data_IF_582972541844
#
_entry.id   IF_582972541844
#
_cell.length_a   1.000
_cell.length_b   1.000
_cell.length_c   1.000
_cell.angle_alpha   90.00
_cell.angle_beta   90.00
_cell.angle_gamma   90.00
#
_symmetry.space_group_name_H-M   'P 1'
#
loop_
_entity.id
_entity.type
_entity.pdbx_description
1 polymer ?
#
# COMPACT_ATOMS: atom_id res chain seq x y z
N UNK A 1 -9.62 26.89 -3.56
CA UNK A 1 -10.31 25.95 -2.89
C UNK A 1 -10.44 26.07 -1.62
N UNK A 2 -12.09 26.36 -1.34
CA UNK A 2 -12.32 26.46 0.05
C UNK A 2 -11.95 25.06 1.18
N UNK A 3 -11.93 24.59 0.79
CA UNK A 3 -11.28 22.81 1.50
C UNK A 3 -9.85 22.73 1.99
N UNK A 4 -9.32 22.95 0.58
CA UNK A 4 -7.77 22.44 1.20
C UNK A 4 -6.94 23.95 0.75
N UNK A 5 -7.22 24.70 0.64
CA UNK A 5 -6.86 26.49 0.65
C UNK A 5 -6.11 26.56 -0.80
N UNK A 6 -5.90 25.49 -1.80
CA UNK A 6 -5.35 25.63 -2.94
C UNK A 6 -5.89 27.38 -4.01
N UNK A 7 -4.87 27.20 -4.93
CA UNK A 7 -5.65 28.61 -5.64
C UNK A 7 -5.17 27.89 -7.11
N UNK A 8 -6.38 28.75 -7.84
CA UNK A 8 -6.66 28.34 -9.23
C UNK A 8 -7.39 29.65 -9.89
N UNK A 9 -6.52 29.70 -11.07
CA UNK A 9 -6.85 30.90 -11.86
C UNK A 9 -8.37 31.09 -12.73
N UNK A 10 -8.79 30.06 -12.64
CA UNK A 10 -10.19 29.87 -13.01
C UNK A 10 -10.57 28.85 -12.34
N UNK A 11 -12.22 29.85 -12.28
CA UNK A 11 -13.66 28.75 -11.88
C UNK A 11 -13.81 27.55 -12.21
N UNK A 12 -13.92 27.59 -13.62
CA UNK A 12 -13.74 25.98 -14.26
C UNK A 12 -12.82 24.93 -13.84
N UNK A 13 -11.13 25.23 -13.00
CA UNK A 13 -10.50 24.87 -12.90
C UNK A 13 -10.88 23.96 -11.19
N UNK A 14 -11.29 25.36 -10.50
CA UNK A 14 -11.77 25.06 -9.34
C UNK A 14 -12.68 23.95 -9.15
N UNK A 15 -13.79 24.43 -9.81
CA UNK A 15 -15.26 23.13 -10.09
C UNK A 15 -14.89 21.71 -10.19
N UNK A 16 -13.67 21.46 -11.11
CA UNK A 16 -12.97 20.62 -12.28
C UNK A 16 -12.23 19.54 -10.61
N UNK A 17 -11.42 20.68 -9.61
CA UNK A 17 -10.85 20.07 -8.68
C UNK A 17 -11.85 19.91 -7.67
N UNK A 18 -12.87 20.23 -7.29
CA UNK A 18 -13.96 20.43 -5.99
C UNK A 18 -14.29 18.76 -6.64
N UNK A 19 -14.85 19.06 -7.45
CA UNK A 19 -16.03 17.73 -8.07
C UNK A 19 -14.79 16.35 -8.05
N UNK A 20 -13.77 16.56 -8.99
CA UNK A 20 -12.71 15.08 -8.76
C UNK A 20 -12.19 14.91 -7.40
N UNK A 21 -11.57 16.21 -6.47
CA UNK A 21 -11.28 15.70 -5.34
C UNK A 21 -11.71 15.93 -3.95
N UNK A 22 -13.08 16.47 -3.45
CA UNK A 22 -13.59 16.47 -2.79
C UNK A 22 -15.14 16.00 -3.24
N UNK A 23 -15.90 15.75 -3.98
CA UNK A 23 -16.95 15.45 -4.16
C UNK A 23 -16.73 13.46 -4.92
N UNK A 24 -16.21 13.31 -5.95
CA UNK A 24 -15.87 11.88 -6.40
C UNK A 24 -14.78 11.32 -5.09
N UNK A 25 -14.20 11.68 -4.73
CA UNK A 25 -12.94 11.34 -3.61
C UNK A 25 -13.67 11.45 -2.38
N UNK A 26 -14.77 10.76 -1.56
CA UNK A 26 -14.78 10.55 -0.43
C UNK A 26 -13.40 10.09 0.28
N UNK A 27 -12.44 10.60 0.10
CA UNK A 27 -10.64 9.83 -0.06
C UNK A 27 -9.87 10.36 1.24
N UNK A 28 -11.06 9.66 2.67
CA UNK A 28 -10.28 9.98 3.96
C UNK A 28 -9.03 9.30 3.83
N UNK A 29 -8.63 8.66 2.84
CA UNK A 29 -7.22 8.12 2.56
C UNK A 29 -5.93 9.23 1.48
N UNK A 30 -6.85 9.80 0.75
CA UNK A 30 -5.91 11.37 0.37
C UNK A 30 -4.76 11.61 1.58
N UNK A 31 -4.16 10.94 2.27
CA UNK A 31 -3.07 11.50 3.47
C UNK A 31 -2.22 12.43 2.29
N UNK A 32 -1.87 13.87 2.98
CA UNK A 32 -0.90 14.76 1.89
C UNK A 32 -0.16 13.87 1.45
N UNK A 33 0.58 13.95 0.42
CA UNK A 33 1.41 13.36 -0.11
C UNK A 33 2.79 13.62 0.38
N UNK A 34 3.51 12.60 0.35
CA UNK A 34 5.05 12.68 1.16
C UNK A 34 5.74 12.48 0.88
N UNK A 35 6.82 13.82 0.32
CA UNK A 35 7.46 14.03 -1.07
C UNK A 35 8.73 13.90 -0.01
N UNK A 36 9.86 13.08 -0.90
CA UNK A 36 11.28 13.31 -0.06
C UNK A 36 11.50 14.55 -0.89
N UNK A 37 12.02 15.60 0.41
CA UNK A 37 12.68 16.60 -0.29
C UNK A 37 14.35 17.00 -1.20
N UNK A 38 15.00 15.52 -0.57
CA UNK A 38 16.38 15.59 -1.19
C UNK A 38 16.15 14.95 -2.48
N UNK A 39 15.16 14.09 -3.27
CA UNK A 39 15.01 12.66 -4.26
C UNK A 39 13.94 13.42 -5.10
N UNK A 40 12.76 14.32 -4.86
CA UNK A 40 11.40 14.32 -5.06
C UNK A 40 10.33 12.72 -4.93
N UNK A 41 11.43 11.91 -4.73
CA UNK A 41 10.23 10.24 -4.58
C UNK A 41 9.10 10.50 -3.68
N UNK A 42 7.74 10.37 -4.31
CA UNK A 42 6.46 10.25 -3.53
C UNK A 42 6.32 8.98 -2.45
N UNK A 43 5.69 9.05 -1.37
CA UNK A 43 5.44 8.00 -0.21
C UNK A 43 4.40 8.47 -0.08
N UNK A 44 3.46 7.04 -0.20
CA UNK A 44 1.99 6.84 0.13
C UNK A 44 1.60 7.20 2.01
N UNK A 45 2.86 7.16 2.21
CA UNK A 45 2.57 7.57 4.00
C UNK A 45 3.55 8.13 4.91
N UNK A 46 3.96 9.32 5.75
CA UNK A 46 4.62 9.66 6.46
C UNK A 46 5.90 8.88 7.20
N UNK A 47 5.60 7.65 7.67
CA UNK A 47 6.51 6.81 7.84
C UNK A 47 7.63 6.09 6.85
N UNK A 48 6.84 6.08 5.62
CA UNK A 48 7.49 5.69 4.39
C UNK A 48 8.47 6.39 4.08
N UNK A 49 8.53 7.75 4.21
CA UNK A 49 8.93 8.78 3.35
C UNK A 49 10.69 8.98 4.68
N UNK A 50 9.68 8.61 6.18
CA UNK A 50 10.98 8.90 6.89
C UNK A 50 12.03 7.56 6.98
N UNK A 51 11.66 6.53 6.93
CA UNK A 51 12.36 5.22 6.43
C UNK A 51 13.37 5.57 5.46
N UNK A 52 12.65 6.08 3.91
CA UNK A 52 13.65 6.17 3.19
C UNK A 52 14.86 7.25 3.00
N UNK A 53 14.51 8.46 4.31
CA UNK A 53 15.42 9.82 4.50
C UNK A 53 16.63 8.90 4.67
N UNK A 54 15.79 8.36 6.05
CA UNK A 54 16.85 7.77 6.72
C UNK A 54 17.85 6.84 6.18
N UNK A 55 17.63 5.98 5.25
CA UNK A 55 17.96 4.53 4.66
C UNK A 55 19.16 5.26 3.45
N UNK A 56 18.39 6.41 2.16
CA UNK A 56 18.72 6.68 1.01
C UNK A 56 19.84 8.33 1.34
N UNK A 57 19.16 9.21 2.25
CA UNK A 57 19.89 10.63 2.35
C UNK A 57 20.51 10.29 3.63
N UNK A 58 20.34 9.78 4.34
CA UNK A 58 21.00 9.43 5.96
C UNK A 58 21.97 8.43 6.32
N UNK A 59 21.82 7.54 5.31
CA UNK A 59 22.74 6.24 5.32
C UNK A 59 22.87 5.57 6.43
N UNK A 60 21.60 5.83 6.77
CA UNK A 60 21.33 5.01 8.16
C UNK A 60 21.40 3.54 8.22
N UNK A 61 22.06 2.66 8.82
CA UNK A 61 22.58 1.39 8.38
C UNK A 61 22.35 0.53 10.24
N UNK A 62 22.11 -0.18 9.92
CA UNK A 62 21.17 -1.19 11.26
C UNK A 62 22.40 -2.49 11.19
N UNK A 63 23.27 -2.44 11.59
CA UNK A 63 24.14 -3.33 11.50
C UNK A 63 23.78 -5.01 12.21
N UNK A 64 24.02 -6.16 12.19
CA UNK A 64 23.32 -6.88 12.87
C UNK A 64 24.68 -7.29 14.12
N UNK A 65 24.48 -7.00 15.44
CA UNK A 65 25.31 -7.20 16.11
C UNK A 65 25.85 -9.31 16.56
N UNK A 66 25.14 -9.69 15.37
CA UNK A 66 25.46 -11.12 15.98
C UNK A 66 25.87 -11.58 14.85
N UNK A 67 25.86 -11.14 13.20
CA UNK A 67 26.47 -11.63 12.28
C UNK A 67 27.29 -10.15 11.74
N UNK A 68 27.51 -10.35 10.33
CA UNK A 68 27.94 -9.42 9.64
C UNK A 68 27.27 -8.51 8.25
N UNK A 69 25.98 -8.79 8.93
CA UNK A 69 24.66 -8.47 7.89
C UNK A 69 24.38 -7.07 8.54
N UNK A 70 24.12 -6.47 7.56
CA UNK A 70 23.38 -4.67 7.87
C UNK A 70 21.97 -4.20 7.39
N UNK A 71 21.55 -3.78 7.83
CA UNK A 71 19.96 -3.71 7.17
C UNK A 71 19.92 -1.96 7.19
N UNK A 72 19.03 -1.94 5.86
CA UNK A 72 18.24 -0.60 5.95
C UNK A 72 17.36 0.09 6.73
N UNK A 73 16.56 -0.99 7.59
CA UNK A 73 15.98 -0.08 8.88
C UNK A 73 15.80 -1.51 9.85
N UNK A 74 15.06 -0.68 10.93
CA UNK A 74 15.19 -1.23 12.21
C UNK A 74 14.69 -2.75 11.76
N UNK A 75 13.31 -1.99 11.20
CA UNK A 75 12.18 -3.38 11.27
C UNK A 75 12.94 -4.74 10.36
N UNK A 76 14.20 -4.57 9.44
CA UNK A 76 14.85 -5.40 8.42
C UNK A 76 16.25 -5.98 9.62
N UNK A 77 16.60 -5.25 10.51
CA UNK A 77 17.14 -5.87 11.72
C UNK A 77 16.55 -6.88 12.22
N UNK A 78 15.19 -6.01 12.85
CA UNK A 78 14.59 -6.98 14.00
C UNK A 78 13.82 -8.16 13.06
N UNK A 79 13.45 -8.43 12.39
CA UNK A 79 12.97 -9.65 11.41
C UNK A 79 14.45 -10.33 10.86
N UNK A 80 15.32 -9.74 10.84
CA UNK A 80 16.55 -10.63 10.83
C UNK A 80 17.12 -11.47 11.83
N UNK A 81 17.27 -10.57 12.98
CA UNK A 81 17.36 -11.17 14.03
C UNK A 81 16.53 -12.16 14.60
N UNK A 82 15.06 -12.24 14.56
CA UNK A 82 13.84 -12.91 14.89
C UNK A 82 13.92 -14.34 14.03
N UNK A 83 14.73 -14.40 12.73
CA UNK A 83 14.83 -15.35 12.28
C UNK A 83 16.13 -16.41 11.99
N UNK A 84 17.13 -15.01 12.51
CA UNK A 84 18.53 -15.73 12.20
C UNK A 84 19.03 -16.08 13.38
N UNK A 85 19.26 -15.07 14.13
CA UNK A 85 19.79 -15.11 15.14
C UNK A 85 18.92 -15.75 17.01
N UNK A 86 17.95 -15.23 16.68
CA UNK A 86 17.14 -16.22 17.79
C UNK A 86 17.01 -17.36 16.99
N UNK A 87 17.41 -18.09 17.80
CA UNK A 87 16.89 -19.73 17.88
C UNK A 87 15.72 -19.53 18.06
N UNK A 88 14.94 -19.90 17.51
CA UNK A 88 13.23 -20.12 17.54
C UNK A 88 13.09 -20.87 18.65
N UNK A 89 13.22 -20.57 19.93
CA UNK A 89 12.56 -21.51 21.13
C UNK A 89 11.15 -20.53 20.67
N UNK A 90 10.38 -21.27 19.78
CA UNK A 90 8.67 -21.53 19.71
C UNK A 90 7.94 -20.17 19.42
N UNK A 91 8.36 -18.72 19.86
CA UNK A 91 7.57 -17.47 20.19
C UNK A 91 7.86 -16.74 19.25
N UNK A 92 8.12 -17.37 18.38
CA UNK A 92 7.79 -15.97 17.05
C UNK A 92 6.05 -16.91 16.40
N UNK A 93 5.72 -18.20 16.96
CA UNK A 93 4.83 -18.34 16.87
C UNK A 93 3.82 -18.39 18.35
N UNK A 94 3.34 -17.23 17.98
CA UNK A 94 2.54 -17.28 19.56
C UNK A 94 1.30 -17.91 19.91
N UNK A 95 1.08 -18.27 18.42
CA UNK A 95 -0.43 -18.65 18.91
C UNK A 95 -0.44 -20.24 18.04
N UNK A 96 -0.81 -21.13 19.17
CA UNK A 96 -0.80 -22.66 18.85
C UNK A 96 -1.99 -23.07 18.92
N UNK A 97 -2.44 -23.85 17.67
CA UNK A 97 -3.83 -24.94 17.89
C UNK A 97 -3.84 -25.59 18.68
N UNK A 98 -4.68 -25.21 19.59
CA UNK A 98 -4.85 -26.60 20.90
C UNK A 98 -5.24 -27.70 20.26
N UNK A 99 -5.73 -28.18 19.12
CA UNK A 99 -6.22 -29.12 18.67
C UNK A 99 -4.90 -30.13 18.11
N UNK A 100 -4.30 -29.38 17.69
CA UNK A 100 -3.26 -29.94 16.65
C UNK A 100 -1.69 -29.32 16.60
N UNK A 101 -1.74 -28.97 17.96
CA UNK A 101 -0.32 -28.16 18.18
C UNK A 101 0.22 -27.83 17.01
N UNK A 102 -0.04 -27.20 16.30
CA UNK A 102 0.29 -26.73 15.05
C UNK A 102 0.98 -24.96 15.44
N UNK A 103 1.93 -24.61 15.25
CA UNK A 103 2.12 -23.56 15.84
C UNK A 103 1.64 -22.32 14.46
N UNK A 104 1.43 -20.72 14.86
CA UNK A 104 1.28 -19.99 14.04
C UNK A 104 1.81 -18.76 14.51
N UNK A 105 2.12 -17.64 13.74
CA UNK A 105 3.06 -16.38 13.90
C UNK A 105 2.04 -15.35 14.15
N UNK A 106 0.32 -15.48 13.80
CA UNK A 106 -0.72 -14.51 13.94
C UNK A 106 -2.02 -15.45 14.09
N UNK A 107 -2.36 -14.60 15.15
CA UNK A 107 -3.91 -15.23 15.15
C UNK A 107 -4.89 -15.36 14.52
N UNK A 108 -5.15 -14.81 13.12
CA UNK A 108 -5.74 -14.49 12.09
C UNK A 108 -4.81 -15.60 11.12
N UNK A 109 -3.55 -16.14 11.26
CA UNK A 109 -3.61 -17.61 10.92
C UNK A 109 -4.11 -18.79 11.62
N UNK A 110 -3.92 -18.57 12.97
CA UNK A 110 -4.80 -19.46 13.71
C UNK A 110 -6.16 -19.51 13.31
N UNK A 111 -6.78 -18.59 13.51
CA UNK A 111 -8.21 -18.53 13.06
C UNK A 111 -8.86 -19.33 11.57
N UNK A 112 -7.60 -18.66 10.78
CA UNK A 112 -7.90 -19.27 9.60
C UNK A 112 -7.41 -20.90 9.54
N UNK A 113 -6.11 -21.18 9.84
CA UNK A 113 -6.21 -22.86 10.08
C UNK A 113 -6.98 -23.44 11.04
N UNK A 114 -7.73 -23.31 12.02
CA UNK A 114 -9.14 -23.68 12.62
C UNK A 114 -10.56 -24.18 11.73
N UNK A 115 -10.23 -22.94 10.96
CA UNK A 115 -11.70 -23.16 9.97
C UNK A 115 -11.49 -23.63 9.00
N UNK A 116 -10.48 -24.24 8.46
CA UNK A 116 -9.96 -25.05 7.38
C UNK A 116 -9.61 -26.62 7.74
N UNK A 117 -9.15 -26.20 8.68
CA UNK A 117 -8.31 -27.88 8.68
C UNK A 117 -9.44 -28.22 9.60
N UNK A 118 -10.05 -27.58 10.94
CA UNK A 118 -10.74 -28.10 11.83
C UNK A 118 -12.33 -28.74 11.62
N UNK A 119 -12.70 -27.41 10.66
CA UNK A 119 -13.99 -26.92 10.91
C UNK A 119 -14.18 -27.77 9.43
N UNK A 120 -14.01 -27.95 8.27
CA UNK A 120 -14.15 -28.00 6.86
C UNK A 120 -14.69 -26.42 6.16
N UNK A 121 -14.53 -25.36 7.17
CA UNK A 121 -14.85 -24.23 6.18
C UNK A 121 -14.10 -23.52 5.04
N UNK A 122 -13.63 -24.45 4.36
CA UNK A 122 -13.08 -23.27 3.19
C UNK A 122 -13.88 -22.79 2.36
N UNK A 123 -13.64 -21.65 1.92
CA UNK A 123 -14.30 -20.61 0.97
C UNK A 123 -14.17 -21.05 -0.35
N UNK A 124 -15.09 -21.78 -1.19
CA UNK A 124 -15.54 -22.23 -2.38
C UNK A 124 -15.82 -20.78 -3.16
N UNK A 125 -15.25 -21.16 -4.77
CA UNK A 125 -15.49 -20.14 -5.46
C UNK A 125 -16.94 -21.02 -6.03
N UNK A 126 -18.09 -19.89 -6.11
CA UNK A 126 -18.96 -20.33 -6.88
C UNK A 126 -19.12 -20.47 -8.46
N UNK A 127 -17.81 -20.13 -9.28
CA UNK A 127 -17.68 -20.44 -10.53
C UNK A 127 -16.49 -21.50 -10.99
N UNK A 128 -16.31 -22.26 -9.72
CA UNK A 128 -15.91 -23.37 -10.19
C UNK A 128 -15.35 -24.32 -8.42
N UNK A 129 -14.80 -25.80 -8.75
CA UNK A 129 -14.49 -26.22 -7.75
C UNK A 129 -13.28 -26.01 -6.58
N UNK A 130 -12.55 -24.65 -7.36
CA UNK A 130 -11.94 -24.29 -6.35
C UNK A 130 -11.79 -23.59 -5.07
N UNK A 131 -11.25 -24.06 -4.03
CA UNK A 131 -11.41 -23.77 -2.51
C UNK A 131 -10.22 -23.02 -1.79
N UNK A 132 -10.44 -22.19 -0.86
CA UNK A 132 -9.40 -21.12 -0.96
C UNK A 132 -9.55 -20.57 1.07
N UNK A 133 -8.54 -20.45 1.61
CA UNK A 133 -8.36 -20.22 2.73
C UNK A 133 -8.54 -18.72 3.17
N UNK A 134 -7.97 -17.96 2.55
CA UNK A 134 -8.73 -16.79 2.81
C UNK A 134 -9.74 -16.02 1.35
N UNK A 135 -10.63 -14.47 2.43
CA UNK A 135 -11.56 -14.02 1.14
C UNK A 135 -10.70 -13.30 0.55
N UNK A 136 -9.52 -12.74 0.63
CA UNK A 136 -8.63 -12.11 -0.07
C UNK A 136 -7.96 -13.17 -1.50
N UNK A 137 -7.74 -14.15 -1.25
CA UNK A 137 -7.17 -15.16 -2.11
C UNK A 137 -8.67 -15.66 -2.93
N UNK A 138 -9.79 -15.60 -2.80
CA UNK A 138 -10.95 -15.94 -3.26
C UNK A 138 -11.49 -15.15 -4.30
N UNK A 139 -11.21 -13.66 -3.88
CA UNK A 139 -11.78 -12.53 -4.45
C UNK A 139 -10.68 -12.29 -5.84
N UNK A 140 -9.27 -12.69 -5.56
CA UNK A 140 -8.12 -12.42 -6.37
C UNK A 140 -8.15 -13.37 -7.83
N UNK A 141 -8.56 -14.30 -7.28
CA UNK A 141 -8.96 -15.66 -8.28
C UNK A 141 -10.24 -15.75 -9.14
N UNK A 142 -11.12 -15.07 -8.21
CA UNK A 142 -12.66 -14.44 -9.20
C UNK A 142 -12.30 -13.71 -9.83
N UNK A 143 -11.43 -12.77 -9.44
CA UNK A 143 -11.25 -11.81 -10.74
C UNK A 143 -10.12 -12.40 -11.83
N UNK A 144 -9.82 -13.04 -11.78
CA UNK A 144 -8.37 -13.27 -12.35
C UNK A 144 -8.79 -14.23 -13.16
N UNK A 145 -9.81 -15.68 -12.74
CA UNK A 145 -10.30 -16.78 -13.58
C UNK A 145 -11.32 -16.20 -13.89
N UNK A 146 -12.02 -16.01 -13.76
CA UNK A 146 -13.97 -15.94 -14.07
C UNK A 146 -13.80 -14.07 -14.29
N UNK A 147 -13.05 -13.29 -14.28
CA UNK A 147 -13.19 -11.73 -14.51
C UNK A 147 -14.20 -11.37 -13.04
N UNK A 148 -15.04 -11.61 -12.26
CA UNK A 148 -15.92 -11.43 -11.36
C UNK A 148 -15.14 -10.45 -10.82
N UNK A 149 -15.78 -9.54 -10.56
CA UNK A 149 -15.39 -7.63 -9.92
C UNK A 149 -14.50 -7.47 -11.13
N UNK A 150 -15.72 -6.50 -11.84
CA UNK A 150 -15.45 -5.56 -13.02
C UNK A 150 -13.91 -4.72 -12.41
N UNK A 151 -12.70 -4.27 -13.34
CA UNK A 151 -12.11 -3.68 -13.65
C UNK A 151 -11.99 -2.35 -12.85
N UNK A 152 -11.47 -1.67 -11.81
CA UNK A 152 -11.80 -0.14 -11.87
C UNK A 152 -10.93 0.66 -12.88
N UNK A 153 -11.64 1.29 -13.57
CA UNK A 153 -11.27 1.56 -15.06
C UNK A 153 -11.42 3.84 -14.22
N UNK A 154 -10.06 3.67 -14.96
CA UNK A 154 -9.98 5.64 -14.26
C UNK A 154 -10.70 6.54 -15.52
N UNK A 155 -11.97 7.27 -15.15
CA UNK A 155 -12.42 7.70 -15.74
C UNK A 155 -11.14 9.03 -16.81
N UNK A 156 -10.46 9.36 -16.18
CA UNK A 156 -9.32 10.31 -16.94
C UNK A 156 -8.76 9.80 -18.21
N UNK A 157 -7.96 8.90 -17.81
CA UNK A 157 -7.09 8.02 -18.81
C UNK A 157 -7.29 6.58 -19.54
N UNK A 158 -8.42 6.06 -18.90
CA UNK A 158 -8.70 4.73 -18.89
C UNK A 158 -7.77 3.98 -18.65
N UNK A 159 -7.23 3.95 -18.03
CA UNK A 159 -6.41 2.74 -17.61
C UNK A 159 -7.16 1.77 -16.59
N UNK A 160 -7.17 0.32 -16.26
CA UNK A 160 -8.22 -0.52 -15.78
C UNK A 160 -6.83 -1.34 -14.32
N UNK A 161 -7.27 -0.92 -12.98
CA UNK A 161 -7.28 -1.43 -11.92
C UNK A 161 -7.96 -2.65 -11.13
N UNK A 162 -6.94 -3.75 -11.42
CA UNK A 162 -7.25 -5.01 -10.44
C UNK A 162 -7.62 -4.44 -9.15
N UNK A 163 -7.27 -3.27 -8.51
CA UNK A 163 -7.34 -3.15 -6.86
C UNK A 163 -7.57 -1.95 -6.46
N UNK A 164 -8.83 -1.47 -5.98
CA UNK A 164 -9.04 0.07 -5.63
C UNK A 164 -7.43 0.46 -4.80
N UNK A 165 -6.69 0.36 -4.29
CA UNK A 165 -5.30 0.71 -3.53
C UNK A 165 -4.77 0.80 -5.22
N UNK A 166 -4.63 0.04 -5.82
CA UNK A 166 -4.11 0.59 -6.73
C UNK A 166 -4.40 1.33 -7.61
N UNK A 167 -5.76 1.37 -8.12
CA UNK A 167 -6.38 3.11 -8.70
C UNK A 167 -6.12 4.25 -7.94
N UNK A 168 -6.35 4.10 -6.48
CA UNK A 168 -5.42 5.15 -5.59
C UNK A 168 -4.24 5.96 -5.24
N UNK A 169 -3.25 4.38 -5.66
CA UNK A 169 -1.97 5.11 -5.70
C UNK A 169 -1.71 5.77 -7.29
N UNK A 170 -2.07 5.37 -7.96
CA UNK A 170 -2.14 5.76 -9.64
C UNK A 170 -3.13 7.23 -9.41
N UNK A 171 -4.32 7.18 -8.55
CA UNK A 171 -4.69 8.77 -8.90
C UNK A 171 -4.01 9.52 -7.85
N UNK A 172 -3.44 9.11 -6.86
CA UNK A 172 -2.97 9.91 -5.63
C UNK A 172 -1.58 10.86 -6.58
N UNK A 173 -0.77 9.21 -7.33
CA UNK A 173 0.65 9.90 -8.27
C UNK A 173 0.69 10.89 -9.17
N UNK A 174 -0.40 10.61 -10.06
CA UNK A 174 -0.88 11.30 -11.13
C UNK A 174 -1.56 12.42 -11.08
N UNK A 175 -2.11 13.27 -10.02
CA UNK A 175 -2.93 14.32 -9.67
C UNK A 175 -1.45 15.27 -9.10
N UNK A 176 -0.81 14.93 -7.77
CA UNK A 176 0.43 14.74 -8.05
C UNK A 176 1.33 15.41 -8.38
N UNK A 177 1.46 14.59 -9.38
CA UNK A 177 2.09 15.19 -10.64
C UNK A 177 1.83 16.12 -11.98
N UNK A 178 0.44 15.80 -12.36
CA UNK A 178 0.00 16.54 -12.72
C UNK A 178 -0.15 18.05 -12.35
N UNK A 179 -0.39 18.27 -11.05
CA UNK A 179 -0.37 19.73 -10.23
C UNK A 179 0.94 20.18 -10.47
N UNK A 180 1.89 19.26 -9.99
CA UNK A 180 3.50 19.97 -10.39
C UNK A 180 3.82 20.22 -11.74
N UNK A 181 2.72 19.52 -12.49
CA UNK A 181 3.80 19.99 -14.06
C UNK A 181 2.96 21.08 -14.81
N UNK A 182 1.56 21.32 -14.39
CA UNK A 182 1.22 22.38 -14.27
C UNK A 182 1.99 23.79 -14.00
N UNK A 183 2.53 23.42 -12.84
CA UNK A 183 3.14 24.93 -12.15
C UNK A 183 4.48 24.79 -12.79
N UNK A 184 5.44 23.47 -13.12
CA UNK A 184 6.52 23.59 -13.57
C UNK A 184 6.96 24.11 -15.11
N UNK A 185 5.74 23.83 -16.03
CA UNK A 185 5.59 24.61 -17.09
C UNK A 185 5.16 25.65 -17.30
N UNK A 186 4.70 26.47 -16.14
CA UNK A 186 4.77 27.75 -16.04
C UNK A 186 5.96 28.32 -15.44
N UNK A 187 6.41 27.88 -14.51
CA UNK A 187 7.66 28.34 -14.57
C UNK A 187 8.55 28.65 -15.37
N UNK A 188 8.84 27.59 -16.48
CA UNK A 188 10.05 27.71 -17.62
C UNK A 188 9.47 28.40 -18.59
N UNK A 189 8.00 28.77 -18.69
CA UNK A 189 7.68 29.89 -19.93
C UNK A 189 7.85 31.20 -19.46
N UNK A 190 8.21 31.47 -17.93
CA UNK A 190 8.72 33.03 -17.93
C UNK A 190 10.00 33.03 -17.69
N UNK A 191 10.76 32.47 -18.11
CA UNK A 191 12.66 32.99 -17.86
C UNK A 191 12.79 32.62 -19.31
N UNK A 192 12.02 33.01 -20.15
CA UNK A 192 12.06 32.90 -22.02
C UNK A 192 11.58 33.96 -22.38
N UNK A 193 10.98 34.67 -22.61
CA UNK A 193 10.54 36.22 -22.66
C UNK A 193 10.34 37.20 -21.58
#
# INVERSE_FOLDING_TARGET
>A
CQTCQDRFESHALLSQHTYVVHQLFLCRLCHKPNPCTNCGKVFSTFSNLLKHIRVIHENARFPCNLCKRVFACKDGLRNHMNKIHDKLDHEGLRYTCQRCSTPFRSKSQLNEHHRIIHLGLALKCELCDNEFHSWSTLRDHERAAHGKHAPIICAICGKKFSRWVMFCKFVCLFVCVCLFVRSFVRLHVRLFF
#
